data_IF_244056564518
#
_entry.id   IF_244056564518
#
_cell.length_a   1.000
_cell.length_b   1.000
_cell.length_c   1.000
_cell.angle_alpha   90.00
_cell.angle_beta   90.00
_cell.angle_gamma   90.00
#
_symmetry.space_group_name_H-M   'P 1'
#
loop_
_entity.id
_entity.type
_entity.pdbx_description
1 polymer ?
#
# COMPACT_ATOMS: atom_id res chain seq x y z
N UNK A 1 -22.62 79.12 100.94
CA UNK A 1 -22.20 78.34 100.15
C UNK A 1 -22.47 77.44 98.96
N UNK A 2 -23.90 77.09 99.12
CA UNK A 2 -24.63 76.52 97.40
C UNK A 2 -24.43 76.90 95.99
N UNK A 3 -24.36 78.23 96.25
CA UNK A 3 -24.04 78.50 94.63
C UNK A 3 -23.01 78.13 94.12
N UNK A 4 -22.08 78.25 94.88
CA UNK A 4 -21.00 77.47 93.95
C UNK A 4 -20.74 76.55 93.31
N UNK A 5 -21.72 75.29 94.26
CA UNK A 5 -21.34 73.62 93.55
C UNK A 5 -22.33 73.31 93.11
N UNK A 6 -23.67 74.22 92.51
CA UNK A 6 -24.56 73.60 91.75
C UNK A 6 -23.80 74.85 90.47
N UNK A 7 -23.57 75.57 90.42
CA UNK A 7 -22.53 76.20 89.56
C UNK A 7 -21.28 75.22 88.78
N UNK A 8 -20.48 74.17 89.82
CA UNK A 8 -19.33 73.16 89.19
C UNK A 8 -20.69 71.85 88.75
N UNK A 9 -21.46 71.63 89.23
CA UNK A 9 -22.12 70.57 88.96
C UNK A 9 -22.73 70.81 87.39
N UNK A 10 -23.21 72.06 87.11
CA UNK A 10 -23.68 72.12 85.95
C UNK A 10 -22.66 72.54 84.36
N UNK A 11 -21.76 72.35 84.99
CA UNK A 11 -20.58 72.35 84.28
C UNK A 11 -19.73 71.21 83.88
N UNK A 12 -19.52 70.26 84.78
CA UNK A 12 -19.51 68.97 84.79
C UNK A 12 -21.10 68.12 84.15
N UNK A 13 -22.15 68.47 84.03
CA UNK A 13 -23.50 67.91 83.38
C UNK A 13 -23.50 68.35 82.19
N UNK A 14 -23.10 69.45 81.55
CA UNK A 14 -23.09 70.04 80.18
C UNK A 14 -21.61 69.14 79.54
N UNK A 15 -20.58 69.12 80.33
CA UNK A 15 -18.96 68.53 79.83
C UNK A 15 -19.86 66.96 80.02
N UNK A 16 -20.23 66.20 80.68
CA UNK A 16 -20.93 65.24 80.34
C UNK A 16 -21.54 64.85 79.45
N UNK A 17 -22.67 65.55 78.82
CA UNK A 17 -23.18 65.56 77.83
C UNK A 17 -22.58 65.78 75.91
N UNK A 18 -21.85 66.50 76.31
CA UNK A 18 -20.81 66.88 75.09
C UNK A 18 -20.31 65.80 74.89
N UNK A 19 -19.56 64.97 76.01
CA UNK A 19 -18.35 63.67 75.74
C UNK A 19 -19.51 62.93 75.43
N UNK A 20 -20.55 62.63 75.42
CA UNK A 20 -21.64 61.56 75.40
C UNK A 20 -22.21 61.74 74.19
N UNK A 21 -22.54 62.99 73.59
CA UNK A 21 -22.76 63.60 71.92
C UNK A 21 -21.67 62.99 71.32
N UNK A 22 -20.31 63.59 71.31
CA UNK A 22 -19.24 63.01 70.93
C UNK A 22 -18.92 61.82 70.95
N UNK A 23 -18.85 60.60 71.91
CA UNK A 23 -18.72 59.27 71.78
C UNK A 23 -20.07 58.88 70.61
N UNK A 24 -20.99 59.44 70.77
CA UNK A 24 -22.38 58.71 69.75
C UNK A 24 -22.01 58.86 68.86
N UNK A 25 -21.77 60.06 68.30
CA UNK A 25 -20.66 60.27 66.60
C UNK A 25 -19.75 59.60 66.30
N UNK A 26 -18.81 59.37 67.41
CA UNK A 26 -17.38 58.91 66.66
C UNK A 26 -17.94 56.96 66.29
N UNK A 27 -18.85 56.48 67.87
CA UNK A 27 -19.71 55.29 66.83
C UNK A 27 -20.19 54.82 66.21
N UNK A 28 -20.82 56.18 65.58
CA UNK A 28 -21.70 56.17 64.51
C UNK A 28 -20.21 56.15 63.05
N UNK A 29 -19.58 56.86 63.25
CA UNK A 29 -18.27 57.16 62.27
C UNK A 29 -17.25 55.53 62.28
N UNK A 30 -17.40 55.10 63.39
CA UNK A 30 -16.53 53.58 63.15
C UNK A 30 -17.51 52.67 62.58
N UNK A 31 -18.98 52.42 62.62
CA UNK A 31 -19.58 51.84 62.38
C UNK A 31 -19.73 52.14 61.14
N UNK A 32 -19.77 52.77 60.35
CA UNK A 32 -19.67 53.40 58.68
C UNK A 32 -18.13 53.12 58.17
N UNK A 33 -17.23 52.76 58.51
CA UNK A 33 -15.80 52.93 58.40
C UNK A 33 -15.50 51.31 58.16
N UNK A 34 -16.55 51.01 59.35
CA UNK A 34 -16.23 49.49 59.13
C UNK A 34 -17.16 48.61 57.64
N UNK A 35 -18.53 49.36 57.83
CA UNK A 35 -19.30 49.02 56.61
C UNK A 35 -18.91 49.13 55.41
N UNK A 36 -18.02 50.68 54.82
CA UNK A 36 -16.86 50.74 54.17
C UNK A 36 -16.10 49.91 53.63
N UNK A 37 -15.01 49.45 54.82
CA UNK A 37 -14.63 48.03 54.83
C UNK A 37 -14.66 47.21 54.49
N UNK A 38 -16.16 46.89 54.69
CA UNK A 38 -16.86 45.50 54.34
C UNK A 38 -16.67 45.41 53.05
N UNK A 39 -17.40 46.39 52.46
CA UNK A 39 -17.82 46.87 50.90
C UNK A 39 -16.70 46.85 49.79
N UNK A 40 -15.76 47.49 50.26
CA UNK A 40 -13.94 47.55 49.70
C UNK A 40 -13.56 46.24 49.88
N UNK A 41 -14.02 45.11 50.63
CA UNK A 41 -13.51 44.17 50.59
C UNK A 41 -14.31 42.90 49.73
N UNK A 42 -15.19 42.92 49.83
CA UNK A 42 -16.67 42.54 48.84
C UNK A 42 -16.26 43.00 47.40
N UNK A 43 -15.75 44.34 47.19
CA UNK A 43 -15.61 44.78 45.93
C UNK A 43 -14.37 43.83 45.46
N UNK A 44 -13.29 43.80 46.50
CA UNK A 44 -12.08 43.34 45.74
C UNK A 44 -12.09 41.47 45.87
N UNK A 45 -12.86 41.01 46.33
CA UNK A 45 -13.14 39.72 46.41
C UNK A 45 -13.83 39.46 45.10
N UNK A 46 -15.26 40.24 44.79
CA UNK A 46 -15.77 40.18 43.18
C UNK A 46 -14.41 40.51 42.45
N UNK A 47 -13.75 41.32 42.35
CA UNK A 47 -12.90 41.62 41.28
C UNK A 47 -12.16 40.18 41.23
N UNK A 48 -11.48 40.08 42.00
CA UNK A 48 -10.99 38.77 42.32
C UNK A 48 -11.20 37.55 41.53
N UNK A 49 -12.61 37.12 42.01
CA UNK A 49 -13.04 36.16 41.49
C UNK A 49 -13.30 36.33 40.11
N UNK A 50 -14.37 37.37 39.20
CA UNK A 50 -14.27 37.74 37.87
C UNK A 50 -12.86 37.38 37.39
N UNK A 51 -11.92 38.31 37.96
CA UNK A 51 -10.96 37.50 37.18
C UNK A 51 -9.78 36.79 37.41
N UNK A 52 -10.51 35.74 38.40
CA UNK A 52 -9.91 33.86 38.43
C UNK A 52 -10.87 34.03 37.29
N UNK A 53 -12.36 33.57 37.14
CA UNK A 53 -13.03 33.56 35.98
C UNK A 53 -12.48 33.86 34.95
N UNK A 54 -11.82 35.04 34.12
CA UNK A 54 -11.71 35.99 33.03
C UNK A 54 -10.10 35.44 32.89
N UNK A 55 -9.37 34.63 33.81
CA UNK A 55 -8.29 34.25 33.42
C UNK A 55 -8.31 32.81 33.01
N UNK A 56 -9.02 32.14 32.42
CA UNK A 56 -9.42 31.08 31.80
C UNK A 56 -10.07 31.35 30.76
N UNK A 57 -10.44 32.63 30.23
CA UNK A 57 -10.74 33.03 28.47
C UNK A 57 -9.25 33.47 27.74
N UNK A 58 -8.71 34.19 28.58
CA UNK A 58 -7.47 35.07 28.14
C UNK A 58 -6.44 33.73 27.59
N UNK A 59 -6.60 32.43 27.84
CA UNK A 59 -5.20 31.84 27.49
C UNK A 59 -5.66 30.28 26.26
N UNK A 60 -6.69 30.27 25.20
CA UNK A 60 -6.86 29.96 24.20
C UNK A 60 -7.72 28.80 24.80
N UNK A 61 -8.41 28.39 26.21
CA UNK A 61 -8.72 27.51 26.18
C UNK A 61 -10.15 27.79 27.20
N UNK A 62 -11.03 27.27 26.34
CA UNK A 62 -12.59 27.65 27.12
C UNK A 62 -12.91 26.11 27.12
N UNK A 63 -13.79 25.81 28.46
CA UNK A 63 -14.57 24.51 28.77
C UNK A 63 -16.28 24.90 28.55
N UNK A 64 -16.98 24.49 27.32
CA UNK A 64 -17.84 24.83 27.15
C UNK A 64 -18.66 23.49 27.00
N UNK A 65 -20.28 23.42 27.56
CA UNK A 65 -20.82 22.30 27.54
C UNK A 65 -19.67 20.67 27.37
N UNK A 66 -19.04 20.86 28.58
CA UNK A 66 -18.18 19.61 28.50
C UNK A 66 -17.21 19.33 27.56
N UNK A 67 -17.03 20.52 26.41
CA UNK A 67 -15.98 20.26 25.71
C UNK A 67 -14.70 21.09 25.94
N UNK A 68 -13.49 20.22 25.92
CA UNK A 68 -12.19 21.36 25.77
C UNK A 68 -12.05 21.66 24.40
N UNK A 69 -12.22 22.80 24.01
CA UNK A 69 -12.01 24.17 23.17
C UNK A 69 -10.48 24.43 23.64
N UNK A 70 -9.38 24.09 22.37
CA UNK A 70 -8.06 24.74 22.79
C UNK A 70 -7.96 25.48 21.53
N UNK A 71 -7.87 26.86 21.13
CA UNK A 71 -7.70 27.81 20.10
C UNK A 71 -6.32 27.81 19.64
N UNK A 72 -5.21 27.81 20.69
CA UNK A 72 -4.10 27.41 20.20
C UNK A 72 -3.36 26.55 20.24
N UNK A 73 -1.99 26.23 20.08
CA UNK A 73 -1.51 24.63 19.94
C UNK A 73 -1.56 23.77 21.03
N UNK A 74 -1.81 22.49 21.09
CA UNK A 74 -1.84 21.54 21.72
C UNK A 74 -0.46 21.05 22.01
N UNK A 75 0.02 20.58 23.02
CA UNK A 75 1.36 19.73 23.76
C UNK A 75 0.86 18.87 24.74
N UNK A 76 0.87 17.49 24.21
CA UNK A 76 0.72 16.72 25.24
C UNK A 76 2.23 15.97 25.39
N UNK A 77 2.82 15.98 26.62
CA UNK A 77 4.39 15.38 27.02
C UNK A 77 5.09 15.92 25.70
N UNK A 78 5.51 17.40 25.35
CA UNK A 78 6.21 18.06 24.83
C UNK A 78 5.88 17.67 23.41
N UNK A 79 6.02 16.55 22.86
CA UNK A 79 5.75 16.19 21.42
C UNK A 79 5.04 14.58 21.16
N UNK A 80 4.81 14.20 22.47
CA UNK A 80 3.72 12.71 22.04
C UNK A 80 2.79 12.92 21.50
N UNK A 81 1.73 13.98 21.85
CA UNK A 81 1.04 14.31 20.49
C UNK A 81 0.89 15.84 20.46
N UNK A 82 0.63 16.58 19.42
CA UNK A 82 1.07 17.95 19.17
C UNK A 82 0.35 18.37 18.26
N UNK A 83 -0.56 19.14 18.32
CA UNK A 83 -1.39 19.88 17.60
C UNK A 83 -1.30 21.65 16.99
N UNK A 84 -0.65 21.44 16.08
CA UNK A 84 -0.23 22.41 15.32
C UNK A 84 -1.20 23.28 14.97
N UNK A 85 -2.20 24.39 15.56
CA UNK A 85 -3.18 25.48 15.06
C UNK A 85 -2.81 26.41 14.21
N UNK A 86 -1.79 26.99 14.23
CA UNK A 86 -1.46 27.67 12.98
C UNK A 86 -0.97 27.02 11.70
N UNK A 87 -0.28 25.71 11.81
CA UNK A 87 -0.25 25.38 9.92
C UNK A 87 -1.08 24.22 9.73
N UNK A 88 -2.15 23.94 10.90
CA UNK A 88 -3.79 22.86 10.65
C UNK A 88 -2.81 21.28 10.74
N UNK A 89 -1.68 21.02 11.55
CA UNK A 89 -1.12 19.89 11.20
C UNK A 89 -1.10 19.07 12.92
N UNK A 90 -0.88 17.61 12.74
CA UNK A 90 -0.90 16.94 13.59
C UNK A 90 -0.18 15.79 13.85
N UNK A 91 1.15 16.37 15.06
CA UNK A 91 2.37 15.50 15.32
C UNK A 91 2.16 14.28 16.65
N UNK A 92 3.03 13.30 16.02
CA UNK A 92 2.41 12.24 17.33
C UNK A 92 3.56 11.48 17.31
N UNK A 93 4.68 11.54 18.76
CA UNK A 93 6.14 11.87 18.51
C UNK A 93 6.94 12.75 17.45
N UNK A 94 6.34 14.23 17.42
CA UNK A 94 6.97 15.31 17.01
C UNK A 94 6.45 16.61 16.97
N UNK A 95 7.28 17.85 17.45
CA UNK A 95 6.42 18.96 17.78
C UNK A 95 7.30 20.13 16.68
N UNK A 96 6.92 19.27 15.72
CA UNK A 96 6.92 19.95 14.24
C UNK A 96 6.97 19.15 13.29
N UNK A 97 5.58 18.86 13.01
CA UNK A 97 4.97 18.16 11.93
C UNK A 97 5.42 18.59 10.35
N UNK A 98 5.59 17.95 9.99
CA UNK A 98 6.54 18.68 8.04
C UNK A 98 4.81 18.13 7.61
N UNK A 99 4.12 17.48 7.48
CA UNK A 99 2.48 16.59 6.97
C UNK A 99 1.14 16.85 7.66
N UNK A 100 0.40 17.21 7.06
CA UNK A 100 -1.13 17.28 8.21
C UNK A 100 -1.15 16.27 9.15
N UNK A 101 -0.86 15.22 8.89
CA UNK A 101 -0.51 13.62 10.06
C UNK A 101 0.79 13.54 9.97
N UNK A 102 1.34 13.59 10.75
CA UNK A 102 2.86 12.83 10.95
C UNK A 102 3.10 11.92 11.93
N UNK A 103 3.37 10.82 12.23
CA UNK A 103 3.80 9.68 13.12
C UNK A 103 4.98 9.31 13.27
N UNK A 104 6.07 9.90 14.45
CA UNK A 104 7.60 9.80 14.60
C UNK A 104 8.02 9.39 15.41
N UNK A 105 9.10 8.59 15.70
CA UNK A 105 9.47 8.09 16.29
C UNK A 105 11.52 7.18 15.87
N UNK A 106 12.36 7.84 16.22
CA UNK A 106 13.27 7.43 16.17
C UNK A 106 14.08 6.58 16.98
N UNK A 107 13.94 4.95 16.61
CA UNK A 107 14.37 3.91 17.35
C UNK A 107 15.09 2.51 16.07
N UNK A 108 15.99 1.77 16.96
CA UNK A 108 16.40 0.61 16.15
C UNK A 108 15.17 -0.51 16.06
N UNK A 109 13.82 -0.15 15.94
CA UNK A 109 13.13 -1.07 16.30
C UNK A 109 11.44 -0.47 15.06
N UNK A 110 10.51 -0.74 14.54
CA UNK A 110 9.51 -0.91 14.38
C UNK A 110 8.68 0.54 14.82
N UNK A 111 8.60 1.49 14.11
CA UNK A 111 7.11 2.75 14.14
C UNK A 111 6.25 2.44 13.42
N UNK A 112 4.86 2.36 14.02
CA UNK A 112 3.66 1.49 13.28
C UNK A 112 2.33 2.50 13.65
N UNK A 113 2.14 3.22 12.49
CA UNK A 113 0.48 2.99 12.65
C UNK A 113 -0.17 1.74 12.50
N UNK A 114 -0.75 1.61 13.89
CA UNK A 114 -1.80 0.03 13.56
C UNK A 114 -2.88 0.24 13.51
N UNK A 115 -3.75 0.13 12.78
CA UNK A 115 -5.40 0.12 12.36
C UNK A 115 -5.76 -1.61 12.44
N UNK A 116 -6.81 -1.62 13.51
CA UNK A 116 -7.52 -3.13 13.40
C UNK A 116 -8.90 -3.04 13.91
N UNK A 117 -9.18 -4.06 13.51
CA UNK A 117 -10.89 -4.56 13.56
C UNK A 117 -10.94 -6.18 14.00
N UNK A 118 -10.88 -5.99 15.25
CA UNK A 118 -11.34 -7.74 15.81
C UNK A 118 -12.28 -8.28 15.43
N UNK A 119 -13.25 -7.65 14.81
CA UNK A 119 -14.60 -8.14 14.42
C UNK A 119 -14.48 -9.83 14.29
N UNK A 120 -15.53 -10.58 14.99
CA UNK A 120 -15.25 -11.83 14.45
C UNK A 120 -17.10 -12.48 13.31
N UNK A 121 -17.17 -11.06 12.76
CA UNK A 121 -18.57 -11.04 11.80
C UNK A 121 -17.49 -11.29 10.36
N UNK A 122 -18.94 -11.72 9.15
CA UNK A 122 -17.80 -11.97 7.83
C UNK A 122 -17.86 -10.50 6.71
N UNK A 123 -17.69 -9.33 7.82
CA UNK A 123 -17.34 -8.26 7.03
C UNK A 123 -16.11 -7.50 7.99
N UNK A 124 -15.56 -7.80 8.61
CA UNK A 124 -14.63 -7.10 9.05
C UNK A 124 -13.51 -7.35 8.64
N UNK A 125 -13.12 -6.38 8.70
CA UNK A 125 -11.95 -5.16 8.11
C UNK A 125 -11.37 -4.40 8.53
N UNK A 126 -9.85 -4.23 8.30
CA UNK A 126 -8.80 -3.21 8.98
C UNK A 126 -8.41 -2.49 7.35
N UNK A 127 -8.83 -1.17 7.12
CA UNK A 127 -8.72 -0.53 6.19
C UNK A 127 -8.11 0.77 6.54
N UNK A 128 -6.80 1.36 5.29
CA UNK A 128 -6.82 2.89 5.76
C UNK A 128 -7.04 3.01 4.21
N UNK A 129 -7.52 4.01 3.96
CA UNK A 129 -8.25 4.64 2.65
C UNK A 129 -7.92 6.15 2.31
N UNK A 130 -7.35 5.66 1.06
CA UNK A 130 -6.89 7.44 0.43
C UNK A 130 -7.99 7.71 -1.28
N UNK A 131 -8.89 8.70 -0.49
CA UNK A 131 -9.77 9.04 -1.15
C UNK A 131 -9.51 10.85 -1.73
N UNK A 132 -9.83 11.00 -3.37
CA UNK A 132 -10.63 12.03 -4.39
C UNK A 132 -12.18 11.66 -4.01
N UNK A 133 -12.35 12.71 -4.33
CA UNK A 133 -13.79 12.94 -4.81
C UNK A 133 -14.85 11.84 -5.66
N UNK A 134 -13.84 10.95 -6.01
CA UNK A 134 -14.64 9.55 -6.79
C UNK A 134 -14.32 8.32 -6.71
N UNK A 135 -12.67 8.78 -6.77
CA UNK A 135 -11.73 7.24 -6.84
C UNK A 135 -10.98 7.55 -5.26
N UNK A 136 -11.32 6.00 -5.02
CA UNK A 136 -10.69 5.59 -4.01
C UNK A 136 -9.45 4.54 -3.93
N UNK A 137 -8.20 4.79 -3.16
CA UNK A 137 -6.97 3.88 -2.87
C UNK A 137 -7.58 2.62 -1.41
N UNK A 138 -7.49 1.91 -1.54
CA UNK A 138 -7.36 0.60 -0.14
C UNK A 138 -6.40 0.13 0.19
N UNK A 139 -6.00 0.02 1.17
CA UNK A 139 -4.96 -0.87 2.10
C UNK A 139 -6.06 -1.56 2.99
N UNK A 140 -6.67 -2.71 2.35
CA UNK A 140 -7.51 -3.60 2.90
C UNK A 140 -6.23 -5.01 3.82
N UNK A 141 -7.32 -5.03 5.34
CA UNK A 141 -6.61 -6.92 6.12
C UNK A 141 -7.96 -7.40 5.99
N UNK A 142 -8.26 -8.51 5.71
CA UNK A 142 -9.65 -9.00 5.89
C UNK A 142 -9.47 -10.10 7.06
N UNK A 143 -10.31 -10.22 8.00
CA UNK A 143 -10.51 -10.66 9.24
C UNK A 143 -10.75 -12.70 8.90
N UNK A 144 -10.29 -13.25 9.64
CA UNK A 144 -10.36 -15.01 9.36
C UNK A 144 -12.01 -15.25 9.06
N UNK A 145 -12.55 -14.43 9.44
CA UNK A 145 -13.85 -14.89 8.83
C UNK A 145 -14.78 -14.36 7.92
N UNK A 146 -14.07 -13.67 7.29
CA UNK A 146 -14.74 -12.52 5.96
C UNK A 146 -14.54 -13.50 5.07
N UNK A 147 -16.49 -13.35 4.39
CA UNK A 147 -16.85 -13.59 3.63
C UNK A 147 -15.64 -13.71 1.88
N UNK A 148 -15.29 -14.42 1.86
CA UNK A 148 -14.41 -14.09 0.39
C UNK A 148 -15.26 -13.48 -0.88
N UNK A 149 -15.18 -12.60 -1.71
CA UNK A 149 -15.30 -11.86 -2.87
C UNK A 149 -14.43 -11.38 -3.83
N UNK A 150 -14.85 -11.54 -4.97
CA UNK A 150 -13.28 -11.07 -6.08
C UNK A 150 -12.03 -11.53 -5.30
N UNK A 151 -11.20 -10.58 -5.94
CA UNK A 151 -9.83 -10.40 -4.55
C UNK A 151 -9.96 -10.44 -3.05
N UNK A 152 -10.50 -9.84 -2.72
CA UNK A 152 -10.92 -10.03 -0.83
C UNK A 152 -10.60 -11.46 -0.68
N UNK A 153 -9.86 -12.01 -0.04
CA UNK A 153 -9.87 -13.74 0.72
C UNK A 153 -9.78 -13.08 2.15
N UNK A 154 -10.38 -14.36 2.47
CA UNK A 154 -10.44 -14.34 4.16
C UNK A 154 -8.78 -14.53 4.54
N UNK A 155 -9.06 -14.12 6.12
CA UNK A 155 -7.18 -13.84 6.15
C UNK A 155 -6.28 -13.17 5.39
N UNK A 156 -6.58 -12.40 4.16
CA UNK A 156 -5.65 -11.68 3.58
C UNK A 156 -5.64 -10.15 3.65
N UNK A 157 -4.54 -10.04 2.71
CA UNK A 157 -3.88 -8.21 2.48
C UNK A 157 -4.60 -8.00 1.08
N UNK A 158 -5.22 -6.71 0.50
CA UNK A 158 -4.90 -6.43 -0.60
C UNK A 158 -4.58 -4.85 -0.65
N UNK A 159 -3.97 -4.39 -2.11
CA UNK A 159 -3.94 -3.27 -2.22
C UNK A 159 -4.81 -2.89 -3.50
N UNK A 160 -5.81 -2.01 -3.68
CA UNK A 160 -7.08 -2.27 -4.38
C UNK A 160 -7.06 -0.55 -4.81
N UNK A 161 -7.63 0.02 -6.34
CA UNK A 161 -7.91 1.09 -6.77
C UNK A 161 -9.07 0.91 -7.74
N UNK A 162 -9.88 1.83 -7.43
CA UNK A 162 -10.87 1.77 -8.31
C UNK A 162 -10.86 2.87 -9.55
N UNK A 163 -9.67 3.60 -10.00
CA UNK A 163 -9.45 4.91 -10.07
C UNK A 163 -9.04 4.73 -11.90
N UNK A 164 -9.63 4.83 -13.00
CA UNK A 164 -9.76 4.17 -14.30
C UNK A 164 -7.94 4.74 -15.06
N UNK A 165 -7.22 5.31 -14.16
CA UNK A 165 -5.92 5.10 -14.39
C UNK A 165 -5.17 3.98 -13.69
N UNK A 166 -5.33 2.85 -12.94
CA UNK A 166 -5.35 2.15 -12.61
C UNK A 166 -4.10 2.23 -11.12
N UNK A 167 -3.18 0.59 -11.38
CA UNK A 167 -2.15 1.08 -10.13
C UNK A 167 -0.83 0.89 -10.40
N UNK A 168 0.28 1.74 -10.16
CA UNK A 168 1.58 1.62 -10.62
C UNK A 168 2.25 1.19 -9.23
N UNK A 169 3.44 0.28 -9.51
CA UNK A 169 4.30 0.09 -8.51
C UNK A 169 5.30 0.77 -8.59
N UNK A 170 6.41 1.50 -7.97
CA UNK A 170 7.26 1.76 -8.92
C UNK A 170 8.37 1.73 -8.33
N UNK A 171 9.61 1.68 -8.16
CA UNK A 171 10.76 2.60 -7.41
C UNK A 171 11.72 3.55 -8.15
N UNK A 172 11.58 4.94 -7.68
CA UNK A 172 12.30 5.92 -8.07
C UNK A 172 13.74 6.37 -8.01
N UNK A 173 14.58 5.36 -7.34
CA UNK A 173 15.84 5.51 -7.15
C UNK A 173 16.14 4.70 -8.23
N UNK A 174 16.95 5.11 -9.42
CA UNK A 174 17.59 4.51 -10.57
C UNK A 174 18.47 3.48 -10.42
N UNK A 175 18.70 2.59 -9.26
CA UNK A 175 19.92 1.81 -8.98
C UNK A 175 18.68 0.71 -8.26
N UNK A 176 17.77 1.48 -7.66
CA UNK A 176 16.69 0.18 -6.95
C UNK A 176 15.93 -1.00 -8.17
N UNK A 177 15.50 -2.00 -7.32
CA UNK A 177 14.76 -3.26 -8.07
C UNK A 177 13.47 -2.76 -7.38
N UNK A 178 12.28 -3.87 -8.47
CA UNK A 178 11.21 -4.04 -7.83
C UNK A 178 10.84 -5.86 -7.25
N UNK A 179 11.02 -5.98 -6.14
CA UNK A 179 10.49 -7.33 -6.02
C UNK A 179 9.54 -8.30 -5.78
N UNK A 180 9.39 -9.55 -6.05
CA UNK A 180 7.82 -10.47 -5.10
C UNK A 180 8.85 -11.47 -4.56
N UNK A 181 8.01 -11.60 -3.24
CA UNK A 181 8.60 -12.37 -2.55
C UNK A 181 7.38 -13.42 -1.42
N UNK A 182 7.74 -14.52 -1.56
CA UNK A 182 6.59 -15.60 -0.82
C UNK A 182 7.88 -16.37 0.43
N UNK A 183 6.96 -16.59 1.75
CA UNK A 183 7.50 -17.08 2.47
C UNK A 183 8.55 -16.35 3.53
N UNK A 184 8.18 -14.97 3.27
CA UNK A 184 9.21 -14.00 4.26
C UNK A 184 10.24 -12.98 3.42
N UNK A 185 10.78 -12.33 3.62
CA UNK A 185 11.99 -10.95 2.83
C UNK A 185 13.52 -11.40 2.98
N UNK A 186 13.76 -12.41 3.48
CA UNK A 186 14.88 -13.29 3.21
C UNK A 186 15.50 -13.38 1.33
N UNK A 187 16.53 -12.84 0.83
CA UNK A 187 17.04 -13.42 -0.89
C UNK A 187 16.59 -14.69 -1.06
N UNK A 188 16.22 -15.27 -0.39
CA UNK A 188 16.07 -16.73 -0.85
C UNK A 188 14.36 -17.12 -1.27
N UNK A 189 14.02 -16.19 -0.63
CA UNK A 189 12.50 -16.22 -0.68
C UNK A 189 11.73 -15.21 -1.99
N UNK A 190 12.74 -14.54 -2.68
CA UNK A 190 12.60 -13.95 -3.87
C UNK A 190 11.85 -14.98 -5.24
N UNK A 191 10.94 -14.45 -5.70
CA UNK A 191 10.57 -15.01 -6.67
C UNK A 191 10.65 -14.41 -8.17
N UNK A 192 10.38 -13.35 -8.23
CA UNK A 192 10.31 -12.37 -8.93
C UNK A 192 11.00 -11.22 -8.83
N UNK A 193 11.64 -10.62 -9.80
CA UNK A 193 12.22 -9.32 -9.68
C UNK A 193 11.72 -8.46 -11.34
N UNK A 194 12.10 -7.28 -11.31
CA UNK A 194 11.66 -6.35 -12.24
C UNK A 194 13.71 -5.35 -11.70
N UNK A 195 14.71 -5.72 -12.82
CA UNK A 195 15.81 -5.35 -12.05
C UNK A 195 16.20 -3.42 -12.49
N UNK A 196 16.77 -2.99 -11.85
CA UNK A 196 17.38 -1.44 -12.50
C UNK A 196 17.55 -0.93 -13.98
N UNK A 197 17.52 -2.23 -14.58
CA UNK A 197 17.86 -2.07 -15.89
C UNK A 197 16.53 -2.54 -17.02
N UNK A 198 15.73 -2.83 -16.61
CA UNK A 198 13.59 -2.92 -17.01
C UNK A 198 14.07 -4.33 -17.08
N UNK A 199 14.99 -5.37 -16.60
CA UNK A 199 14.77 -6.82 -16.61
C UNK A 199 14.04 -7.51 -15.69
N UNK A 200 13.06 -8.59 -16.35
CA UNK A 200 12.11 -9.44 -15.31
C UNK A 200 12.84 -10.94 -15.46
N UNK A 201 13.62 -10.99 -14.15
CA UNK A 201 13.78 -12.25 -13.60
C UNK A 201 12.54 -12.74 -12.74
N UNK A 202 12.53 -14.50 -13.21
CA UNK A 202 11.68 -15.04 -12.36
C UNK A 202 12.53 -16.28 -12.07
N UNK A 203 12.39 -16.69 -10.39
CA UNK A 203 13.24 -17.73 -9.74
C UNK A 203 14.99 -17.38 -10.21
N UNK A 204 15.36 -15.36 -10.29
CA UNK A 204 17.04 -15.42 -10.37
C UNK A 204 16.87 -13.72 -9.98
N UNK A 205 18.00 -13.56 -9.63
CA UNK A 205 18.65 -12.64 -9.19
C UNK A 205 19.17 -11.80 -10.25
N UNK A 206 19.72 -12.35 -10.86
CA UNK A 206 20.64 -11.51 -11.70
C UNK A 206 19.83 -11.56 -13.56
N UNK A 207 19.10 -11.51 -13.65
CA UNK A 207 18.36 -11.35 -15.09
C UNK A 207 19.25 -10.46 -16.08
N UNK A 208 20.09 -11.52 -16.82
CA UNK A 208 20.59 -10.72 -17.72
C UNK A 208 20.20 -10.56 -19.50
N UNK A 209 18.57 -10.79 -19.26
CA UNK A 209 17.91 -10.68 -20.82
C UNK A 209 16.56 -9.81 -20.54
N UNK A 210 15.71 -9.48 -21.03
CA UNK A 210 14.78 -8.79 -21.08
C UNK A 210 13.70 -9.49 -20.21
N UNK A 211 13.38 -10.84 -20.43
CA UNK A 211 12.67 -11.73 -19.78
C UNK A 211 13.48 -12.70 -19.42
N UNK A 212 13.96 -13.33 -18.12
CA UNK A 212 14.74 -14.55 -17.51
C UNK A 212 14.08 -15.22 -16.97
N UNK A 213 13.94 -16.61 -17.01
CA UNK A 213 13.40 -18.00 -16.27
C UNK A 213 14.25 -18.85 -15.59
N UNK A 214 14.87 -18.75 -14.67
CA UNK A 214 15.50 -20.09 -13.93
C UNK A 214 14.74 -20.88 -13.63
N UNK A 215 14.93 -22.18 -14.58
CA UNK A 215 14.11 -23.14 -14.56
C UNK A 215 13.15 -23.50 -15.71
N UNK A 216 11.86 -24.38 -15.83
CA UNK A 216 10.88 -24.31 -16.57
C UNK A 216 10.09 -23.66 -16.71
N UNK A 217 9.52 -23.17 -17.94
CA UNK A 217 8.37 -22.12 -18.24
C UNK A 217 7.40 -23.10 -18.83
N UNK A 218 6.15 -23.60 -18.37
CA UNK A 218 4.74 -23.67 -19.01
C UNK A 218 4.55 -22.33 -19.90
N UNK A 219 4.55 -22.45 -20.89
CA UNK A 219 3.34 -21.55 -22.01
C UNK A 219 2.36 -22.43 -22.78
N UNK A 220 1.38 -22.00 -22.29
CA UNK A 220 0.07 -22.56 -22.94
C UNK A 220 -0.21 -22.23 -24.45
N UNK A 221 0.12 -20.53 -24.06
CA UNK A 221 -0.31 -19.90 -25.72
C UNK A 221 0.97 -20.24 -26.05
N UNK A 222 0.81 -18.95 -27.77
CA UNK A 222 2.00 -19.60 -28.87
C UNK A 222 2.76 -17.92 -28.41
N UNK A 223 4.57 -18.56 -28.43
CA UNK A 223 5.27 -17.90 -28.26
C UNK A 223 5.88 -17.32 -29.38
N UNK A 224 5.29 -16.17 -29.69
CA UNK A 224 5.94 -15.19 -30.80
C UNK A 224 7.88 -15.06 -30.58
N UNK A 225 8.57 -15.52 -31.50
CA UNK A 225 9.81 -15.23 -31.13
C UNK A 225 9.88 -14.64 -32.76
N UNK A 226 10.96 -13.55 -33.06
CA UNK A 226 11.76 -13.19 -33.97
C UNK A 226 12.02 -13.97 -35.67
N UNK A 227 13.31 -13.42 -35.97
CA UNK A 227 13.66 -14.32 -36.41
C UNK A 227 14.95 -15.47 -35.76
N UNK A 228 14.89 -16.90 -35.62
CA UNK A 228 15.31 -17.77 -35.33
C UNK A 228 16.85 -17.31 -35.64
N UNK A 229 17.88 -17.01 -34.82
CA UNK A 229 19.16 -17.16 -34.85
C UNK A 229 19.80 -18.30 -34.73
N UNK A 230 20.75 -18.37 -35.02
CA UNK A 230 21.96 -19.50 -34.82
C UNK A 230 21.82 -19.76 -33.51
N UNK A 231 21.89 -20.48 -32.55
CA UNK A 231 21.51 -20.40 -30.86
C UNK A 231 20.60 -20.15 -30.25
N UNK A 232 19.03 -19.91 -31.02
CA UNK A 232 17.90 -19.83 -30.61
C UNK A 232 18.09 -20.69 -29.77
N UNK A 233 16.87 -20.75 -28.56
CA UNK A 233 16.74 -22.14 -27.71
C UNK A 233 15.95 -22.95 -28.73
N UNK A 234 16.47 -24.43 -28.66
CA UNK A 234 15.40 -25.16 -28.98
C UNK A 234 14.54 -25.12 -28.02
N UNK A 235 13.47 -25.01 -29.22
CA UNK A 235 11.60 -25.33 -28.48
C UNK A 235 12.08 -27.11 -28.31
N UNK A 236 12.63 -27.73 -27.29
CA UNK A 236 12.60 -28.77 -27.06
C UNK A 236 10.98 -29.25 -26.66
N UNK A 237 10.29 -29.73 -27.69
CA UNK A 237 9.08 -30.72 -28.22
C UNK A 237 9.99 -32.12 -27.37
N UNK A 238 9.80 -32.22 -26.17
CA UNK A 238 9.92 -33.08 -25.59
C UNK A 238 10.26 -34.96 -26.54
N UNK A 239 9.10 -34.97 -27.36
CA UNK A 239 8.87 -36.36 -28.49
C UNK A 239 8.92 -35.85 -29.90
N UNK A 240 9.41 -36.09 -30.55
CA UNK A 240 9.58 -36.39 -32.25
C UNK A 240 9.83 -35.08 -32.73
N UNK A 241 11.09 -35.93 -33.87
CA UNK A 241 11.72 -34.59 -34.68
C UNK A 241 10.88 -34.39 -35.67
N UNK A 242 9.62 -33.73 -36.42
CA UNK A 242 9.10 -33.60 -37.40
C UNK A 242 9.08 -31.77 -38.04
N UNK A 243 9.69 -32.26 -39.10
CA UNK A 243 9.59 -30.59 -40.55
C UNK A 243 10.22 -31.98 -41.56
N UNK A 244 9.59 -32.69 -42.19
CA UNK A 244 10.27 -33.89 -43.20
C UNK A 244 9.23 -33.18 -44.86
N UNK A 245 10.38 -32.43 -46.06
CA UNK A 245 9.81 -32.02 -46.82
C UNK A 245 10.65 -32.99 -47.42
N UNK A 246 9.79 -33.46 -48.55
CA UNK A 246 9.74 -34.80 -49.17
C UNK A 246 9.57 -34.28 -50.82
N UNK A 247 10.59 -34.26 -51.83
CA UNK A 247 10.53 -33.86 -53.29
C UNK A 247 11.15 -34.88 -53.85
N UNK A 248 10.72 -35.25 -55.17
CA UNK A 248 11.52 -35.63 -56.42
C UNK A 248 12.59 -35.04 -56.67
N UNK A 249 14.07 -35.74 -56.49
CA UNK A 249 15.13 -35.09 -57.65
C UNK A 249 14.71 -35.23 -59.07
N UNK A 250 15.32 -34.46 -59.93
CA UNK A 250 15.43 -34.71 -61.76
C UNK A 250 15.55 -36.19 -62.39
N UNK A 251 16.35 -37.15 -61.36
CA UNK A 251 16.97 -38.20 -61.39
C UNK A 251 16.19 -39.07 -60.82
N UNK A 252 15.71 -38.94 -60.20
CA UNK A 252 14.05 -39.71 -59.76
C UNK A 252 14.64 -40.50 -58.26
N UNK A 253 15.54 -39.53 -57.52
CA UNK A 253 15.77 -40.21 -56.12
C UNK A 253 14.71 -39.26 -55.19
N UNK A 254 14.35 -40.26 -54.36
CA UNK A 254 13.43 -39.48 -53.26
C UNK A 254 14.91 -38.51 -52.32
N UNK A 255 13.87 -37.15 -52.28
CA UNK A 255 15.00 -36.35 -51.54
C UNK A 255 14.03 -36.20 -49.84
N UNK A 256 14.18 -36.52 -49.08
CA UNK A 256 13.78 -36.07 -47.92
C UNK A 256 14.68 -35.09 -46.64
N UNK A 257 14.30 -33.94 -46.58
CA UNK A 257 14.52 -32.92 -45.68
C UNK A 257 13.91 -32.91 -44.48
N UNK A 258 14.80 -33.51 -43.34
CA UNK A 258 14.42 -33.07 -42.12
C UNK A 258 15.50 -32.76 -40.95
N UNK A 259 15.04 -32.21 -39.74
CA UNK A 259 15.90 -31.81 -38.77
C UNK A 259 16.38 -33.27 -37.76
N UNK A 260 17.64 -33.42 -37.86
CA UNK A 260 18.26 -34.36 -36.79
C UNK A 260 18.37 -33.99 -35.68
N UNK A 261 18.89 -34.54 -34.42
CA UNK A 261 19.30 -34.25 -33.68
C UNK A 261 20.26 -35.01 -33.37
N UNK A 262 21.67 -34.27 -33.42
CA UNK A 262 23.52 -35.29 -33.05
C UNK A 262 24.07 -34.71 -32.07
N UNK A 263 25.05 -35.21 -31.47
CA UNK A 263 25.97 -34.56 -30.54
C UNK A 263 25.55 -33.61 -29.59
N UNK A 264 24.13 -33.17 -29.55
CA UNK A 264 23.78 -32.33 -28.58
C UNK A 264 23.09 -30.96 -29.87
N UNK A 265 22.95 -31.11 -31.02
CA UNK A 265 22.62 -29.86 -31.80
C UNK A 265 21.87 -30.33 -32.71
N UNK A 266 20.76 -29.71 -33.46
CA UNK A 266 20.00 -29.92 -34.36
C UNK A 266 20.33 -29.66 -35.61
N UNK A 267 20.77 -30.27 -36.51
CA UNK A 267 21.14 -30.09 -37.76
C UNK A 267 19.45 -30.06 -38.65
N UNK A 268 20.23 -29.53 -40.04
CA UNK A 268 19.00 -29.91 -41.29
C UNK A 268 19.38 -30.95 -42.33
N UNK A 269 19.32 -32.06 -41.92
CA UNK A 269 19.79 -33.15 -43.05
C UNK A 269 18.80 -32.93 -44.56
N UNK A 270 19.79 -33.54 -45.47
CA UNK A 270 19.20 -33.78 -46.90
C UNK A 270 19.77 -35.06 -47.27
N UNK A 271 18.42 -35.75 -47.07
CA UNK A 271 18.94 -37.58 -47.81
C UNK A 271 18.22 -38.01 -48.75
N UNK A 272 18.92 -38.30 -49.65
CA UNK A 272 18.64 -38.55 -51.18
C UNK A 272 18.63 -40.19 -51.32
N UNK A 273 17.86 -40.67 -51.52
CA UNK A 273 17.71 -42.06 -51.61
C UNK A 273 16.77 -42.54 -53.06
N UNK A 274 17.64 -43.81 -53.22
CA UNK A 274 16.82 -44.32 -55.09
C UNK A 274 15.78 -45.11 -54.15
N UNK A 275 14.39 -44.95 -54.91
CA UNK A 275 13.39 -44.95 -54.83
C UNK A 275 12.94 -46.88 -54.20
N UNK A 276 14.33 -47.27 -55.02
CA UNK A 276 14.50 -48.84 -54.03
C UNK A 276 15.18 -49.49 -53.20
N UNK A 277 16.21 -48.55 -52.82
CA UNK A 277 16.97 -48.44 -51.70
C UNK A 277 16.31 -47.79 -50.18
N UNK A 278 15.38 -46.95 -50.84
CA UNK A 278 14.32 -45.99 -49.55
C UNK A 278 13.69 -47.08 -48.64
N UNK A 279 14.60 -46.93 -47.30
CA UNK A 279 13.13 -46.95 -46.22
C UNK A 279 12.24 -46.94 -45.55
N UNK A 280 11.58 -47.60 -45.16
CA UNK A 280 10.34 -47.53 -45.15
C UNK A 280 10.06 -46.25 -44.86
N UNK A 281 10.41 -45.02 -43.60
CA UNK A 281 10.03 -44.08 -43.60
C UNK A 281 10.30 -42.90 -44.36
N UNK A 282 11.22 -43.59 -45.40
CA UNK A 282 11.28 -42.49 -46.29
C UNK A 282 10.20 -42.54 -47.38
N UNK A 283 9.87 -44.11 -47.87
CA UNK A 283 8.36 -43.82 -48.56
C UNK A 283 7.18 -43.61 -48.03
N UNK A 284 7.27 -43.22 -46.85
CA UNK A 284 6.14 -42.74 -46.05
C UNK A 284 5.82 -41.73 -46.25
N UNK A 285 6.90 -40.85 -46.29
CA UNK A 285 6.92 -39.85 -46.52
C UNK A 285 6.29 -39.23 -47.97
N UNK A 286 6.60 -40.08 -48.97
CA UNK A 286 5.70 -39.75 -49.79
C UNK A 286 4.63 -40.35 -50.45
N UNK A 287 4.37 -41.67 -49.28
CA UNK A 287 2.92 -42.19 -49.88
C UNK A 287 1.53 -41.42 -49.34
N UNK A 288 2.19 -40.65 -48.40
CA UNK A 288 0.92 -39.32 -47.35
C UNK A 288 0.98 -38.38 -48.44
N UNK A 289 1.80 -38.24 -49.22
CA UNK A 289 1.47 -37.16 -49.93
C UNK A 289 0.87 -36.94 -51.09
N UNK A 290 -0.05 -38.50 -51.58
CA UNK A 290 -0.95 -38.26 -51.86
C UNK A 290 -2.39 -37.66 -51.39
N UNK A 291 -2.65 -36.85 -50.24
CA UNK A 291 -2.89 -36.73 -49.19
C UNK A 291 -2.79 -34.95 -49.15
N UNK A 292 -1.52 -34.24 -49.53
CA UNK A 292 -1.40 -33.06 -49.27
C UNK A 292 -0.96 -32.96 -51.00
N UNK A 293 -2.02 -33.10 -51.73
CA UNK A 293 -2.61 -32.38 -52.93
C UNK A 293 -2.75 -30.81 -52.60
N UNK A 294 -3.36 -30.30 -51.43
CA UNK A 294 -3.39 -29.26 -50.81
C UNK A 294 -2.73 -27.56 -50.61
N UNK A 295 -1.05 -27.95 -50.65
CA UNK A 295 -0.04 -27.62 -50.90
C UNK A 295 0.34 -26.68 -52.16
N UNK A 296 -0.16 -26.89 -53.34
CA UNK A 296 -0.15 -26.48 -54.37
C UNK A 296 -1.11 -24.99 -54.60
N UNK A 297 -2.21 -24.98 -53.27
CA UNK A 297 -3.03 -23.97 -53.49
C UNK A 297 -2.61 -22.79 -52.21
N UNK A 298 -2.21 -22.64 -51.78
CA UNK A 298 -1.66 -22.02 -50.49
C UNK A 298 -0.84 -20.76 -50.54
N UNK A 299 -0.49 -19.77 -51.98
CA UNK A 299 -0.08 -18.20 -52.01
C UNK A 299 -0.04 -17.56 -50.75
N UNK A 300 -0.78 -17.87 -49.81
CA UNK A 300 -0.76 -16.98 -48.65
C UNK A 300 -1.07 -17.61 -47.05
N UNK A 301 0.38 -17.25 -46.43
CA UNK A 301 0.18 -17.01 -45.12
C UNK A 301 -0.45 -18.13 -44.12
N UNK A 302 0.07 -18.72 -43.01
CA UNK A 302 -0.09 -19.38 -42.05
C UNK A 302 0.04 -20.71 -42.32
N UNK A 303 0.36 -22.34 -41.87
CA UNK A 303 0.34 -23.09 -41.51
C UNK A 303 -0.41 -23.18 -39.77
N UNK A 304 -0.83 -23.95 -39.89
CA UNK A 304 -2.22 -24.40 -38.26
C UNK A 304 -2.14 -25.72 -37.80
N UNK A 305 -1.52 -26.28 -36.98
CA UNK A 305 -1.35 -27.02 -35.59
C UNK A 305 -2.19 -28.30 -36.67
N UNK A 306 -3.76 -27.76 -36.99
CA UNK A 306 -4.67 -28.94 -37.16
C UNK A 306 -4.28 -29.55 -38.58
N UNK A 307 -3.56 -28.54 -39.09
CA UNK A 307 -2.92 -29.57 -40.37
C UNK A 307 -2.17 -30.69 -40.35
N UNK A 308 -1.46 -30.86 -39.27
CA UNK A 308 -0.18 -31.51 -39.21
C UNK A 308 -0.79 -33.22 -38.64
N UNK A 309 -1.94 -33.66 -39.07
CA UNK A 309 -2.77 -34.80 -37.95
C UNK A 309 -1.85 -36.40 -38.60
N UNK A 310 -0.93 -36.83 -37.97
CA UNK A 310 -0.44 -37.65 -38.26
C UNK A 310 -1.21 -38.95 -36.90
N UNK A 311 -2.22 -39.48 -37.90
CA UNK A 311 -2.97 -40.64 -37.44
C UNK A 311 -1.82 -42.16 -37.07
N UNK A 312 -1.38 -42.62 -35.93
CA UNK A 312 -0.23 -44.15 -36.23
C UNK A 312 -0.80 -45.25 -36.16
N UNK A 313 -2.49 -45.51 -36.70
CA UNK A 313 -3.19 -46.72 -36.20
C UNK A 313 -2.69 -47.87 -37.26
N UNK A 314 -1.96 -47.77 -38.11
CA UNK A 314 -1.78 -48.49 -39.05
C UNK A 314 -0.29 -49.34 -39.18
N UNK A 315 0.36 -49.86 -37.48
CA UNK A 315 1.42 -50.60 -37.62
C UNK A 315 1.29 -52.17 -37.59
N UNK A 316 -0.21 -52.66 -37.70
CA UNK A 316 -0.80 -53.99 -37.94
C UNK A 316 -0.85 -54.51 -39.13
N UNK A 317 -1.26 -53.38 -40.02
CA UNK A 317 -1.39 -54.16 -41.66
C UNK A 317 0.04 -54.55 -42.91
N UNK A 318 1.27 -54.48 -42.52
CA UNK A 318 2.57 -55.07 -43.11
C UNK A 318 3.23 -55.92 -42.23
N UNK A 319 3.24 -56.93 -41.48
CA UNK A 319 4.01 -58.46 -41.00
C UNK A 319 3.16 -59.16 -41.74
N UNK A 320 3.74 -59.32 -43.26
CA UNK A 320 4.03 -60.77 -43.78
C UNK A 320 4.63 -59.87 -45.15
#
# INVERSE_FOLDING_TARGET
>A
MAVHEVNGMEKRRNTYRKNKKERFVLNRFSRLNSYFTQILKLCLALALFVMAAILISGAGITAENGALNVSNNLFIDTDTLFVDSTNNKVGIGTASPSQRLEVRHDQDASTRLKVTNQGGGTSSSAIIQVTDDVTANFFNHYGSAYTSSGSAKQAGAELATNGAGGMSITSTNGAAVIRFYTGGNADNNERMRISEAGNVGIGTTAPNQRLMVAGNANITGTVYYGALQANSPVLERTAEPFVARCTVADDGKLVVEYIHFDAGAYARVIEAVNSDSASWWHRSCFEKNEKFKFLDSLNNNSITIEDIGFNWSMKTAFKK
#
